data_IF_016493794006
#
_entry.id   IF_016493794006
#
_cell.length_a   1.000
_cell.length_b   1.000
_cell.length_c   1.000
_cell.angle_alpha   90.00
_cell.angle_beta   90.00
_cell.angle_gamma   90.00
#
_symmetry.space_group_name_H-M   'P 1'
#
loop_
_entity.id
_entity.type
_entity.pdbx_description
1 polymer ?
#
# COMPACT_ATOMS: atom_id res chain seq x y z
N UNK A 1 -1.99 -44.68 -26.48
CA UNK A 1 -0.74 -43.39 -25.43
C UNK A 1 -0.26 -44.68 -24.11
N UNK A 2 0.75 -44.73 -24.12
CA UNK A 2 1.62 -45.51 -22.83
C UNK A 2 1.18 -44.73 -20.94
N UNK A 3 1.26 -45.48 -20.56
CA UNK A 3 0.73 -45.41 -18.89
C UNK A 3 1.79 -44.27 -18.70
N UNK A 4 3.46 -44.15 -19.38
CA UNK A 4 4.10 -43.18 -18.76
C UNK A 4 3.25 -41.65 -19.56
N UNK A 5 2.81 -41.56 -20.62
CA UNK A 5 2.61 -40.65 -21.44
C UNK A 5 1.08 -39.97 -20.53
N UNK A 6 0.21 -41.31 -20.00
CA UNK A 6 -0.88 -40.76 -19.16
C UNK A 6 -0.47 -40.30 -17.80
N UNK A 7 0.79 -40.80 -17.20
CA UNK A 7 1.11 -40.40 -15.66
C UNK A 7 1.83 -38.77 -16.21
N UNK A 8 2.17 -38.75 -16.73
CA UNK A 8 2.41 -37.00 -17.70
C UNK A 8 1.73 -36.03 -17.82
N UNK A 9 0.68 -36.69 -18.56
CA UNK A 9 -0.50 -35.67 -18.85
C UNK A 9 -0.81 -35.05 -17.68
N UNK A 10 -1.24 -35.61 -16.65
CA UNK A 10 -2.08 -35.99 -15.28
C UNK A 10 -1.19 -35.45 -14.18
N UNK A 11 0.42 -35.62 -14.44
CA UNK A 11 0.87 -34.02 -13.71
C UNK A 11 1.07 -33.00 -14.18
N UNK A 12 1.10 -32.73 -15.85
CA UNK A 12 0.82 -31.71 -16.16
C UNK A 12 -0.58 -30.58 -16.02
N UNK A 13 -1.29 -31.78 -15.78
CA UNK A 13 -2.57 -30.59 -15.89
C UNK A 13 -2.78 -30.72 -14.19
N UNK A 14 -2.58 -30.99 -13.44
CA UNK A 14 -2.43 -30.63 -11.82
C UNK A 14 -1.79 -29.53 -11.77
N UNK A 15 -0.59 -29.47 -12.63
CA UNK A 15 0.58 -28.33 -11.90
C UNK A 15 -0.32 -27.24 -12.72
N UNK A 16 -0.98 -27.10 -14.20
CA UNK A 16 -1.59 -26.35 -14.62
C UNK A 16 -3.01 -25.52 -13.71
N UNK A 17 -3.82 -26.46 -13.23
CA UNK A 17 -4.85 -26.19 -12.14
C UNK A 17 -4.18 -25.51 -10.97
N UNK A 18 -3.06 -26.11 -10.55
CA UNK A 18 -2.39 -25.59 -9.42
C UNK A 18 -2.07 -24.20 -9.58
N UNK A 19 -1.39 -23.74 -10.87
CA UNK A 19 -0.99 -22.41 -11.47
C UNK A 19 -2.29 -21.50 -11.49
N UNK A 20 -3.41 -22.16 -12.04
CA UNK A 20 -4.82 -21.21 -12.12
C UNK A 20 -5.05 -21.02 -11.04
N UNK A 21 -5.31 -21.43 -9.84
CA UNK A 21 -6.04 -21.05 -8.48
C UNK A 21 -5.12 -20.39 -8.48
N UNK A 22 -3.78 -20.74 -8.06
CA UNK A 22 -2.78 -19.64 -7.19
C UNK A 22 -3.09 -18.19 -8.31
N UNK A 23 -2.86 -17.61 -9.36
CA UNK A 23 -3.29 -16.50 -10.27
C UNK A 23 -4.49 -16.07 -9.53
N UNK A 24 -5.83 -16.63 -9.68
CA UNK A 24 -6.79 -16.44 -9.02
C UNK A 24 -6.59 -15.80 -7.47
N UNK A 25 -6.03 -16.41 -6.56
CA UNK A 25 -5.96 -15.87 -5.05
C UNK A 25 -4.98 -14.68 -5.41
N UNK A 26 -4.38 -14.69 -6.25
CA UNK A 26 -3.28 -13.58 -6.17
C UNK A 26 -4.08 -12.20 -6.89
N UNK A 27 -4.87 -12.73 -8.07
CA UNK A 27 -5.92 -11.59 -8.45
C UNK A 27 -6.50 -11.05 -7.19
N UNK A 28 -7.56 -11.78 -6.62
CA UNK A 28 -8.42 -11.71 -5.40
C UNK A 28 -7.72 -10.67 -4.62
N UNK A 29 -6.74 -11.29 -4.00
CA UNK A 29 -5.88 -10.38 -3.40
C UNK A 29 -5.18 -8.94 -3.23
N UNK A 30 -4.82 -8.62 -4.50
CA UNK A 30 -5.00 -7.75 -5.29
C UNK A 30 -5.79 -6.98 -5.63
N UNK A 31 -7.11 -7.01 -5.82
CA UNK A 31 -8.09 -6.38 -6.03
C UNK A 31 -8.32 -5.85 -4.21
N UNK A 32 -8.59 -7.31 -3.13
CA UNK A 32 -9.02 -6.30 -2.06
C UNK A 32 -7.90 -5.32 -1.29
N UNK A 33 -6.89 -5.36 -1.95
CA UNK A 33 -6.10 -4.52 -1.33
C UNK A 33 -6.15 -3.29 -2.21
N UNK A 34 -6.13 -3.21 -3.52
CA UNK A 34 -6.74 -1.89 -3.78
C UNK A 34 -7.71 -1.26 -3.33
N UNK A 35 -9.09 -2.02 -2.89
CA UNK A 35 -10.11 -1.61 -2.14
C UNK A 35 -9.78 -0.62 -0.89
N UNK A 36 -9.44 -1.66 -0.21
CA UNK A 36 -8.16 -1.39 1.33
C UNK A 36 -7.35 -0.17 1.51
N UNK A 37 -7.10 -0.12 0.25
CA UNK A 37 -5.54 1.05 -0.03
C UNK A 37 -7.06 2.52 -0.34
N UNK A 38 -7.61 1.92 -0.95
CA UNK A 38 -8.99 3.60 -1.11
C UNK A 38 -9.32 3.83 0.17
N UNK A 39 -9.83 2.79 0.77
CA UNK A 39 -10.17 3.16 2.25
C UNK A 39 -9.63 3.92 3.21
N UNK A 40 -8.40 3.47 2.85
CA UNK A 40 -7.40 4.48 3.82
C UNK A 40 -7.03 5.64 3.08
N UNK A 41 -7.35 6.04 2.26
CA UNK A 41 -6.57 7.06 1.67
C UNK A 41 -7.98 8.22 1.40
N UNK A 42 -9.17 7.58 1.49
CA UNK A 42 -10.49 8.13 2.31
C UNK A 42 -10.33 8.55 4.13
N UNK A 43 -9.70 7.53 4.84
CA UNK A 43 -9.53 7.76 6.00
C UNK A 43 -9.01 9.00 6.09
N UNK A 44 -7.19 9.26 5.39
CA UNK A 44 -6.46 9.88 5.70
C UNK A 44 -7.56 11.63 5.37
N UNK A 45 -8.17 11.46 4.28
CA UNK A 45 -8.60 12.54 3.62
C UNK A 45 -9.83 13.32 5.13
N UNK A 46 -10.51 12.25 6.08
CA UNK A 46 -11.41 12.49 6.81
C UNK A 46 -10.71 13.48 7.84
N UNK A 47 -9.80 12.57 8.31
CA UNK A 47 -8.22 12.78 9.27
C UNK A 47 -8.01 14.67 9.10
N UNK A 48 -7.74 14.71 7.88
CA UNK A 48 -7.05 16.16 7.93
C UNK A 48 -8.72 17.14 7.01
N UNK A 49 -9.71 16.41 6.92
CA UNK A 49 -10.57 17.77 6.67
C UNK A 49 -11.23 18.44 7.34
N UNK A 50 -10.84 18.77 9.17
CA UNK A 50 -10.55 20.38 9.43
C UNK A 50 -9.74 21.37 9.18
N UNK A 51 -8.51 21.25 8.39
CA UNK A 51 -7.50 21.63 7.57
C UNK A 51 -8.46 22.28 5.95
N UNK A 52 -9.25 22.12 5.64
CA UNK A 52 -9.67 22.85 4.79
C UNK A 52 -10.02 23.77 4.64
N UNK A 53 -10.65 24.21 6.12
CA UNK A 53 -10.83 25.47 6.53
C UNK A 53 -9.72 26.92 6.31
N UNK A 54 -8.71 26.30 6.56
CA UNK A 54 -7.21 27.00 6.16
C UNK A 54 -7.10 27.67 4.84
N UNK A 55 -6.58 29.02 4.24
CA UNK A 55 -6.41 29.17 3.03
C UNK A 55 -5.31 28.81 3.01
N UNK A 56 -5.13 28.45 1.37
CA UNK A 56 -3.55 27.59 0.62
C UNK A 56 -3.89 26.09 1.10
N UNK A 57 -4.51 25.64 2.30
CA UNK A 57 -4.79 23.82 2.09
C UNK A 57 -5.53 23.11 0.73
N UNK A 58 -4.56 22.70 0.51
CA UNK A 58 -5.38 21.94 -1.26
C UNK A 58 -5.32 20.58 -0.85
N UNK A 59 -6.36 19.20 -1.01
CA UNK A 59 -6.12 18.14 -0.90
C UNK A 59 -6.43 17.56 -2.71
N UNK A 60 -5.27 16.28 -3.08
CA UNK A 60 -5.50 16.75 -4.68
C UNK A 60 -5.29 14.86 -4.52
N UNK A 61 -5.93 14.00 -5.59
CA UNK A 61 -5.75 13.05 -5.93
C UNK A 61 -4.61 12.78 -6.76
N UNK A 62 -3.64 11.99 -6.54
CA UNK A 62 -2.63 11.47 -7.63
C UNK A 62 -2.30 9.96 -8.11
N UNK A 63 -1.87 9.67 -8.91
CA UNK A 63 -1.94 8.59 -9.51
C UNK A 63 -0.87 7.97 -9.58
N UNK A 64 -0.36 6.50 -8.69
CA UNK A 64 1.30 6.40 -8.45
C UNK A 64 1.22 4.79 -9.02
N UNK A 65 2.36 5.00 -9.21
CA UNK A 65 3.10 3.49 -9.60
C UNK A 65 3.35 2.76 -8.29
N UNK A 66 3.44 1.84 -8.00
CA UNK A 66 4.54 0.78 -7.00
C UNK A 66 4.52 -0.51 -6.90
N UNK A 67 5.13 -1.06 -6.68
CA UNK A 67 5.71 -2.59 -7.21
C UNK A 67 4.59 -3.36 -6.11
N UNK A 68 4.57 -4.66 -6.76
CA UNK A 68 3.66 -5.36 -5.84
C UNK A 68 4.43 -7.02 -6.02
N UNK A 69 4.71 -7.50 -4.92
CA UNK A 69 4.91 -8.91 -5.52
C UNK A 69 3.93 -9.84 -4.98
N UNK A 70 3.94 -11.00 -6.11
CA UNK A 70 2.44 -11.59 -5.67
C UNK A 70 3.11 -13.16 -4.43
N UNK A 71 2.66 -14.15 -4.38
CA UNK A 71 2.77 -15.98 -3.84
C UNK A 71 3.98 -16.74 -4.06
N UNK A 72 4.12 -16.68 -5.58
CA UNK A 72 5.33 -17.02 -6.17
C UNK A 72 6.63 -16.54 -6.45
N UNK A 73 6.67 -14.64 -5.67
CA UNK A 73 7.46 -13.61 -6.25
C UNK A 73 7.76 -12.90 -7.22
N UNK A 74 6.92 -12.71 -7.94
CA UNK A 74 6.68 -12.25 -9.09
C UNK A 74 6.72 -11.32 -8.62
N UNK A 75 7.33 -10.17 -9.60
CA UNK A 75 7.19 -8.69 -8.98
C UNK A 75 6.31 -7.97 -10.21
N UNK A 76 5.31 -7.21 -9.98
CA UNK A 76 4.50 -6.45 -11.12
C UNK A 76 4.26 -4.94 -10.25
N UNK A 77 4.38 -4.25 -11.37
CA UNK A 77 3.77 -2.81 -11.27
C UNK A 77 2.33 -2.52 -11.41
N UNK A 78 1.72 -1.95 -10.13
CA UNK A 78 0.09 -1.60 -9.56
C UNK A 78 -0.10 0.21 -9.37
N UNK A 79 -0.97 0.57 -10.48
CA UNK A 79 -1.51 1.68 -10.14
C UNK A 79 -2.32 1.79 -9.29
N UNK A 80 -1.96 2.54 -8.92
CA UNK A 80 -3.03 3.15 -7.35
C UNK A 80 -3.19 4.60 -7.12
N UNK A 81 -4.26 5.10 -6.60
CA UNK A 81 -4.52 6.09 -6.05
C UNK A 81 -3.22 6.94 -4.73
N UNK A 82 -3.00 7.72 -4.81
CA UNK A 82 -2.74 8.55 -3.58
C UNK A 82 -3.11 10.03 -3.15
N UNK A 83 -2.68 10.28 -1.96
CA UNK A 83 -2.60 11.95 -1.81
C UNK A 83 -1.74 12.76 -1.68
N UNK A 84 -2.08 14.12 -2.39
CA UNK A 84 -1.36 15.33 -2.22
C UNK A 84 -2.10 16.10 -1.33
N UNK A 85 -1.21 16.70 -0.26
CA UNK A 85 -1.68 17.75 0.94
C UNK A 85 -0.79 18.71 0.21
N UNK A 86 -1.42 19.97 -0.06
CA UNK A 86 -0.65 21.04 -0.60
C UNK A 86 -1.03 22.03 1.35
N UNK A 87 0.26 22.90 1.47
CA UNK A 87 0.41 23.67 2.84
C UNK A 87 0.68 25.15 1.63
N UNK A 88 -0.19 25.90 1.88
CA UNK A 88 0.51 26.99 1.11
C UNK A 88 1.37 27.06 -0.39
N UNK A 89 2.88 26.93 -0.06
CA UNK A 89 3.82 26.38 -0.89
C UNK A 89 4.68 25.13 -0.75
N UNK A 90 4.19 24.39 0.38
CA UNK A 90 4.87 23.37 0.59
C UNK A 90 3.27 22.28 -0.07
N UNK A 91 4.12 20.86 -0.09
CA UNK A 91 3.52 19.63 -0.57
C UNK A 91 4.11 18.26 0.58
N UNK A 92 3.00 17.63 1.31
CA UNK A 92 3.27 16.31 1.38
C UNK A 92 2.25 15.47 0.39
N UNK A 93 3.01 14.47 0.23
CA UNK A 93 2.43 12.89 -0.30
C UNK A 93 2.41 12.19 0.21
N UNK A 94 1.22 11.35 -0.09
CA UNK A 94 0.91 10.10 0.52
C UNK A 94 0.50 9.20 -0.38
N UNK A 95 1.71 8.32 -0.58
CA UNK A 95 1.70 7.42 -1.83
C UNK A 95 1.61 5.44 -1.78
N UNK A 96 1.30 4.69 -1.67
CA UNK A 96 1.22 3.57 -1.83
C UNK A 96 2.72 3.40 -2.21
N UNK A 97 3.42 2.69 -0.89
CA UNK A 97 4.80 2.31 -1.32
C UNK A 97 5.35 1.21 -2.00
N UNK A 98 4.80 -0.50 -1.41
CA UNK A 98 5.04 -1.72 -1.94
C UNK A 98 3.69 -2.51 -1.64
N UNK A 99 3.49 -3.48 -2.23
CA UNK A 99 2.42 -4.22 -1.92
C UNK A 99 3.30 -6.15 -2.18
N UNK A 100 2.84 -7.18 -0.95
CA UNK A 100 3.19 -8.16 -1.25
C UNK A 100 1.71 -9.45 -0.86
N UNK A 101 2.09 -10.08 -1.72
CA UNK A 101 0.92 -11.63 -1.27
C UNK A 101 1.23 -12.55 -0.83
N UNK A 102 0.85 -13.12 0.30
CA UNK A 102 1.52 -14.19 1.13
C UNK A 102 0.90 -15.69 0.83
N UNK A 103 1.56 -16.79 0.24
CA UNK A 103 1.33 -17.63 -0.65
C UNK A 103 0.46 -18.57 0.22
N UNK A 104 -0.51 -18.70 1.13
CA UNK A 104 -1.52 -19.22 1.56
C UNK A 104 -3.04 -18.56 1.70
N UNK A 105 -3.38 -17.62 1.94
CA UNK A 105 -4.47 -17.66 3.08
C UNK A 105 -4.66 -15.93 2.68
N UNK A 106 -5.18 -15.40 1.27
CA UNK A 106 -5.57 -14.25 0.93
C UNK A 106 -5.13 -12.59 1.91
N UNK A 107 -3.80 -12.93 2.28
CA UNK A 107 -2.87 -12.42 3.21
C UNK A 107 -1.75 -11.84 2.82
N UNK A 108 -1.84 -10.43 2.92
CA UNK A 108 -1.09 -8.96 2.41
C UNK A 108 -0.60 -8.07 3.18
N UNK A 109 0.32 -7.72 2.63
CA UNK A 109 0.82 -6.85 3.48
C UNK A 109 1.69 -5.74 2.69
N UNK A 110 1.53 -4.45 2.92
CA UNK A 110 2.55 -3.31 2.23
C UNK A 110 2.63 -2.31 3.52
N UNK A 111 3.29 -1.36 2.34
CA UNK A 111 3.23 -0.12 2.98
C UNK A 111 2.93 1.38 2.14
N UNK A 112 2.80 2.51 3.09
CA UNK A 112 2.23 3.95 2.39
C UNK A 112 3.90 4.78 2.94
N UNK A 113 4.13 5.42 2.00
CA UNK A 113 5.34 6.78 2.30
C UNK A 113 4.15 7.91 2.28
N UNK A 114 4.77 8.26 3.88
CA UNK A 114 4.08 9.76 3.68
C UNK A 114 5.71 10.64 3.65
N UNK A 115 5.51 11.53 2.54
CA UNK A 115 6.80 12.22 2.26
C UNK A 115 6.67 14.13 2.15
N UNK A 116 7.39 14.81 2.29
CA UNK A 116 7.62 16.28 1.61
C UNK A 116 8.92 16.63 1.86
N UNK A 117 9.11 17.33 0.94
CA UNK A 117 10.58 18.22 0.94
C UNK A 117 10.70 18.81 2.60
N UNK A 118 12.08 18.54 2.84
CA UNK A 118 13.16 18.34 4.40
C UNK A 118 12.40 17.49 5.35
N UNK A 119 10.88 16.98 4.96
CA UNK A 119 10.13 16.04 6.16
C UNK A 119 11.30 14.78 5.83
N UNK A 120 11.08 14.28 7.06
CA UNK A 120 11.72 12.58 7.19
C UNK A 120 11.06 12.02 6.72
N UNK A 121 11.13 10.86 5.78
CA UNK A 121 10.68 9.62 5.60
C UNK A 121 9.42 8.73 6.15
N UNK A 122 8.40 8.70 6.08
CA UNK A 122 7.59 8.23 7.19
C UNK A 122 6.64 6.57 6.04
N UNK A 123 7.11 5.31 7.04
CA UNK A 123 6.14 4.43 6.02
C UNK A 123 5.09 3.81 6.94
N UNK A 124 3.99 3.99 6.88
CA UNK A 124 2.53 3.08 7.42
C UNK A 124 2.29 1.67 7.20
N UNK A 125 3.03 0.93 7.85
CA UNK A 125 2.31 -0.42 7.25
C UNK A 125 1.31 -1.00 7.54
N UNK A 126 0.64 -2.26 6.88
CA UNK A 126 -0.34 -2.57 6.85
C UNK A 126 -0.05 -4.11 6.73
N UNK A 127 -0.82 -4.63 7.44
CA UNK A 127 -1.52 -6.32 6.91
C UNK A 127 -2.46 -6.57 7.08
N UNK A 128 -3.43 -7.62 6.22
CA UNK A 128 -4.49 -7.92 6.22
C UNK A 128 -5.64 -6.84 6.40
N UNK A 129 -5.34 -5.31 6.10
CA UNK A 129 -6.47 -4.86 6.29
C UNK A 129 -6.59 -3.80 7.38
N UNK A 130 -5.44 -4.30 8.19
CA UNK A 130 -5.12 -3.25 9.64
C UNK A 130 -3.91 -2.91 9.39
N UNK A 131 -3.30 -1.40 10.33
CA UNK A 131 -2.90 -1.07 10.22
C UNK A 131 -1.60 -1.55 11.16
N UNK A 132 -0.69 -2.03 11.17
CA UNK A 132 0.02 -2.75 12.24
C UNK A 132 1.24 -1.69 13.03
N UNK A 133 1.92 -0.70 12.52
CA UNK A 133 3.17 0.04 12.37
C UNK A 133 3.33 1.49 11.45
N UNK A 134 4.09 2.40 12.49
CA UNK A 134 4.75 3.22 11.17
C UNK A 134 6.37 3.20 11.97
N UNK A 135 7.07 3.58 10.50
CA UNK A 135 8.65 3.41 10.41
C UNK A 135 9.15 4.81 10.06
N UNK A 136 9.91 5.54 10.63
CA UNK A 136 10.88 6.87 10.65
C UNK A 136 12.26 6.36 10.13
N UNK A 137 12.12 6.57 9.34
CA UNK A 137 13.58 6.23 8.88
C UNK A 137 13.87 4.52 9.15
N UNK A 138 15.54 4.31 8.65
CA UNK A 138 16.08 2.83 9.53
C UNK A 138 16.07 2.62 11.05
N UNK A 139 15.34 2.21 11.27
CA UNK A 139 15.06 1.16 12.84
C UNK A 139 14.20 1.65 13.94
N UNK A 140 13.13 2.63 13.35
CA UNK A 140 12.45 3.47 14.47
C UNK A 140 10.64 3.16 14.17
N UNK A 141 10.39 1.91 14.93
CA UNK A 141 9.18 2.04 14.74
C UNK A 141 8.04 2.23 15.54
N UNK A 142 6.93 2.31 15.54
CA UNK A 142 5.69 2.83 16.15
C UNK A 142 4.51 2.62 16.48
N UNK A 143 3.87 1.89 16.99
CA UNK A 143 3.00 1.01 17.02
C UNK A 143 1.62 2.13 16.49
N UNK A 144 0.98 1.50 15.46
CA UNK A 144 -0.26 2.51 14.60
C UNK A 144 -1.41 2.76 15.51
N UNK A 145 -1.91 3.78 15.59
CA UNK A 145 -3.55 4.08 16.03
C UNK A 145 -3.63 5.70 15.70
N UNK A 146 -4.96 5.51 15.53
CA UNK A 146 -5.98 6.60 14.81
C UNK A 146 -4.73 8.01 15.30
N UNK A 147 -4.90 8.49 16.89
CA UNK A 147 -3.78 9.59 16.61
C UNK A 147 -2.54 9.72 16.22
N UNK A 148 -1.97 8.47 15.52
CA UNK A 148 -0.57 8.48 15.26
C UNK A 148 -0.36 9.07 14.14
N UNK A 149 -0.91 9.40 12.67
CA UNK A 149 -1.10 9.60 11.76
C UNK A 149 -1.37 11.46 11.74
N UNK A 150 -2.36 11.90 12.64
CA UNK A 150 -2.29 13.28 12.26
C UNK A 150 -1.29 13.91 13.41
N UNK A 151 -0.57 13.50 13.97
CA UNK A 151 0.51 13.57 14.73
C UNK A 151 1.64 13.60 14.60
N UNK A 152 1.72 12.60 13.52
CA UNK A 152 2.96 12.95 12.47
C UNK A 152 3.12 14.04 11.68
N UNK A 153 1.58 14.15 10.84
CA UNK A 153 1.39 15.21 9.96
C UNK A 153 1.48 16.72 10.87
N UNK A 154 1.46 16.67 12.26
CA UNK A 154 1.56 17.98 13.24
C UNK A 154 3.06 18.06 13.41
N UNK A 155 3.86 16.94 13.57
CA UNK A 155 4.96 17.23 13.77
C UNK A 155 6.25 17.45 12.84
N UNK A 156 5.52 17.14 11.10
CA UNK A 156 6.26 17.27 10.27
C UNK A 156 6.10 18.20 9.49
N UNK A 157 4.78 18.58 9.58
CA UNK A 157 4.34 20.14 8.43
C UNK A 157 5.06 21.19 8.73
N UNK A 158 5.23 21.48 10.03
CA UNK A 158 6.00 22.87 10.20
C UNK A 158 7.89 23.03 10.05
N UNK A 159 8.19 21.49 9.08
CA UNK A 159 9.61 21.33 8.85
C UNK A 159 9.56 21.41 7.45
N UNK A 160 8.74 21.21 6.41
CA UNK A 160 8.04 21.33 5.18
C UNK A 160 9.20 22.91 4.77
N UNK A 161 9.44 22.31 3.60
CA UNK A 161 10.62 23.49 2.68
C UNK A 161 9.57 23.96 1.31
N UNK A 162 9.49 24.96 0.74
CA UNK A 162 9.31 25.33 -0.44
C UNK A 162 9.91 24.52 -1.37
#
# INVERSE_FOLDING_TARGET
MNSIQHALMNAARRHIEERSQTNNACAEAAALWIEQLDNLMNTIRLWVSPLKTLDGFIVEEIECDHPATDSNKRETQLKSRGLKLTFADTEVTVTPAWFQIHGSLMSASGAIDVSGKGMVSWQIHYNNGSFEKMTVGPGNEINFGELSFTQVLADEVPRLKP
#
